data_IF_787809065189
#
_entry.id   IF_787809065189
#
_cell.length_a   1.000
_cell.length_b   1.000
_cell.length_c   1.000
_cell.angle_alpha   90.00
_cell.angle_beta   90.00
_cell.angle_gamma   90.00
#
_symmetry.space_group_name_H-M   'P 1'
#
loop_
_entity.id
_entity.type
_entity.pdbx_description
1 polymer ?
#
# COMPACT_ATOMS: atom_id res chain seq x y z
N UNK A 1 -21.87 2.83 14.27
CA UNK A 1 -21.40 3.11 13.62
C UNK A 1 -19.50 3.94 14.02
N UNK A 2 -18.87 2.69 14.45
CA UNK A 2 -17.32 2.87 14.53
C UNK A 2 -16.75 3.48 13.56
N UNK A 3 -16.37 4.87 13.64
CA UNK A 3 -15.75 5.61 12.61
C UNK A 3 -13.74 4.72 13.04
N UNK A 4 -13.84 3.60 12.47
CA UNK A 4 -12.26 2.95 12.13
C UNK A 4 -12.01 4.39 11.98
N UNK A 5 -10.60 5.08 12.62
CA UNK A 5 -9.76 5.91 11.85
C UNK A 5 -8.63 5.13 11.57
N UNK A 6 -8.78 4.71 10.04
CA UNK A 6 -8.13 3.85 8.92
C UNK A 6 -7.46 5.18 8.01
N UNK A 7 -6.27 4.77 7.93
CA UNK A 7 -5.58 5.71 7.61
C UNK A 7 -5.46 5.34 5.41
N UNK A 8 -5.74 6.41 4.71
CA UNK A 8 -6.23 6.12 2.98
C UNK A 8 -4.36 6.61 2.76
N UNK A 9 -3.80 6.23 1.86
CA UNK A 9 -2.39 6.50 0.95
C UNK A 9 -2.38 6.52 -0.23
N UNK A 10 -2.37 7.50 -0.49
CA UNK A 10 -3.04 7.35 -2.40
C UNK A 10 -1.26 7.99 -3.30
N UNK A 11 -1.56 6.96 -3.92
CA UNK A 11 -0.17 6.44 -4.62
C UNK A 11 -0.54 6.70 -6.11
N UNK A 12 -0.21 8.05 -6.84
CA UNK A 12 -0.08 8.32 -7.82
C UNK A 12 0.97 8.51 -9.32
N UNK A 13 2.13 8.90 -8.78
CA UNK A 13 3.53 9.00 -9.33
C UNK A 13 3.61 7.76 -9.85
N UNK A 14 3.93 7.59 -11.64
CA UNK A 14 4.08 6.45 -12.04
C UNK A 14 6.06 6.50 -11.82
N UNK A 15 6.88 7.18 -11.55
CA UNK A 15 7.80 7.39 -11.28
C UNK A 15 8.52 6.50 -10.33
N UNK A 16 9.55 5.41 -10.16
CA UNK A 16 10.22 5.08 -10.04
C UNK A 16 10.58 5.03 -8.42
N UNK A 17 10.99 5.94 -8.47
CA UNK A 17 11.84 6.34 -7.05
C UNK A 17 11.09 6.75 -5.97
N UNK A 18 9.61 7.89 -6.63
CA UNK A 18 8.47 7.95 -5.87
C UNK A 18 7.96 7.10 -5.26
N UNK A 19 7.42 5.73 -5.97
CA UNK A 19 6.79 4.70 -5.40
C UNK A 19 7.30 4.14 -4.69
N UNK A 20 8.80 3.96 -5.06
CA UNK A 20 9.96 2.97 -3.65
C UNK A 20 9.86 3.16 -2.43
N UNK A 21 10.26 4.72 -2.64
CA UNK A 21 10.04 5.70 -1.39
C UNK A 21 8.42 5.53 -0.57
N UNK A 22 7.60 5.77 -1.01
CA UNK A 22 5.92 5.54 -0.57
C UNK A 22 6.08 3.79 -0.09
N UNK A 23 6.18 3.23 -1.07
CA UNK A 23 6.18 1.56 -0.22
C UNK A 23 7.17 0.96 1.48
N UNK A 24 8.87 1.87 0.91
CA UNK A 24 9.15 1.83 2.24
C UNK A 24 8.65 2.33 3.32
N UNK A 25 8.12 4.18 3.07
CA UNK A 25 7.39 4.64 4.78
C UNK A 25 6.16 4.16 5.12
N UNK A 26 5.15 3.59 4.11
CA UNK A 26 4.13 2.66 4.40
C UNK A 26 4.81 1.45 5.52
N UNK A 27 5.82 0.82 4.96
CA UNK A 27 6.14 -0.44 6.00
C UNK A 27 6.64 -0.32 6.79
N UNK A 28 7.47 0.92 6.88
CA UNK A 28 7.80 1.16 8.13
C UNK A 28 6.74 1.65 9.13
N UNK A 29 5.82 2.52 8.60
CA UNK A 29 4.58 2.96 9.25
C UNK A 29 3.59 1.67 9.55
N UNK A 30 3.77 0.80 9.23
CA UNK A 30 3.26 -0.66 9.07
C UNK A 30 3.88 -1.41 10.36
N UNK A 31 4.99 -1.68 10.31
CA UNK A 31 5.75 -1.78 11.64
C UNK A 31 5.95 -1.29 13.03
N UNK A 32 5.60 0.14 12.90
CA UNK A 32 6.01 0.57 14.12
C UNK A 32 4.72 0.75 15.18
N UNK A 33 4.83 -0.62 15.84
CA UNK A 33 3.88 -1.08 17.28
C UNK A 33 3.63 0.65 18.23
N UNK A 34 4.30 0.96 18.04
CA UNK A 34 4.14 2.12 19.02
C UNK A 34 3.48 3.45 18.24
N UNK A 35 2.89 3.35 16.98
CA UNK A 35 1.40 4.04 16.66
C UNK A 35 0.28 3.54 16.83
N UNK A 36 -0.63 4.54 17.07
CA UNK A 36 -2.16 4.03 17.79
C UNK A 36 -2.60 3.70 15.86
N UNK A 37 -2.03 3.01 14.67
CA UNK A 37 -2.66 3.21 13.67
C UNK A 37 -1.91 1.52 12.96
N UNK A 38 -3.05 0.56 13.31
CA UNK A 38 -2.28 -0.75 13.07
C UNK A 38 -2.64 -1.09 11.75
N UNK A 39 -1.52 -1.99 11.22
CA UNK A 39 -1.31 -1.85 9.74
C UNK A 39 -3.17 -2.28 9.13
N UNK A 40 -3.90 -3.20 9.51
CA UNK A 40 -5.23 -4.02 9.26
C UNK A 40 -6.05 -2.34 8.78
N UNK A 41 -6.08 -1.56 9.45
CA UNK A 41 -6.47 -0.18 9.41
C UNK A 41 -6.28 0.37 8.28
N UNK A 42 -5.17 0.35 7.56
CA UNK A 42 -4.31 1.24 6.51
C UNK A 42 -4.58 0.60 5.14
N UNK A 43 -4.86 1.34 4.20
CA UNK A 43 -5.51 1.62 2.59
C UNK A 43 -4.97 2.23 1.42
N UNK A 44 -3.60 1.26 0.95
CA UNK A 44 -2.58 2.18 -0.29
C UNK A 44 -4.08 2.08 -1.53
N UNK A 45 -4.19 3.11 -1.89
CA UNK A 45 -4.77 3.26 -3.17
C UNK A 45 -3.97 4.23 -4.35
N UNK A 46 -4.26 3.13 -5.36
CA UNK A 46 -3.10 3.67 -6.39
C UNK A 46 -4.24 3.52 -7.89
N UNK A 47 -3.56 4.98 -8.10
CA UNK A 47 -4.34 5.41 -9.79
C UNK A 47 -3.16 5.84 -10.44
N UNK A 48 -3.53 5.94 -11.84
CA UNK A 48 -3.10 6.55 -13.34
C UNK A 48 -1.74 5.36 -13.46
N UNK A 49 -0.62 5.98 -13.70
CA UNK A 49 0.75 5.55 -14.19
C UNK A 49 0.71 5.23 -12.77
N UNK A 50 0.72 5.18 -11.72
CA UNK A 50 1.35 4.22 -10.44
C UNK A 50 1.15 2.53 -10.16
N UNK A 51 -0.09 2.45 -11.22
CA UNK A 51 -0.77 1.21 -10.94
C UNK A 51 0.60 0.32 -11.90
N UNK A 52 1.45 0.70 -12.32
CA UNK A 52 2.11 -0.05 -13.24
C UNK A 52 3.31 -0.64 -11.77
N UNK A 53 3.60 -0.07 -10.85
CA UNK A 53 3.99 -1.10 -9.62
C UNK A 53 3.33 -2.32 -8.99
N UNK A 54 2.12 -1.94 -8.61
CA UNK A 54 1.24 -3.35 -8.98
C UNK A 54 1.62 -4.77 -9.42
N UNK A 55 2.54 -4.37 -10.67
CA UNK A 55 3.11 -5.81 -11.41
C UNK A 55 4.16 -6.63 -10.69
N UNK A 56 3.82 -7.82 -10.59
CA UNK A 56 4.63 -8.96 -9.73
C UNK A 56 5.96 -8.72 -10.39
N UNK A 57 6.33 -8.14 -11.18
CA UNK A 57 7.84 -7.99 -12.25
C UNK A 57 8.30 -6.61 -11.92
N UNK A 58 7.24 -6.05 -11.37
CA UNK A 58 7.86 -4.70 -10.78
C UNK A 58 8.93 -4.36 -9.29
N UNK A 59 10.17 -3.63 -9.21
CA UNK A 59 10.80 -3.83 -8.41
C UNK A 59 10.76 -3.46 -7.11
N UNK A 60 9.69 -3.22 -6.73
CA UNK A 60 8.79 -2.88 -5.27
C UNK A 60 7.65 -4.10 -4.76
N UNK A 61 7.49 -5.23 -6.17
CA UNK A 61 6.99 -6.35 -5.91
C UNK A 61 7.40 -6.81 -4.47
N UNK A 62 8.28 -7.48 -3.58
CA UNK A 62 8.41 -7.50 -2.71
C UNK A 62 7.83 -7.12 -1.23
N UNK A 63 8.37 -5.36 -1.14
CA UNK A 63 7.43 -4.61 -0.33
C UNK A 63 5.83 -4.47 0.04
N UNK A 64 5.17 -4.59 -1.54
CA UNK A 64 3.32 -5.08 -1.88
C UNK A 64 3.59 -6.68 -1.49
N UNK A 65 4.16 -7.32 -1.53
CA UNK A 65 3.89 -8.82 -0.45
C UNK A 65 3.85 -8.66 0.82
N UNK A 66 4.72 -8.09 1.44
CA UNK A 66 5.02 -7.90 2.67
C UNK A 66 4.45 -6.89 3.21
N UNK A 67 3.60 -6.17 2.59
CA UNK A 67 2.57 -5.16 2.82
C UNK A 67 1.17 -5.92 3.34
N UNK A 68 0.83 -6.47 2.42
CA UNK A 68 -0.39 -7.57 2.68
C UNK A 68 -0.21 -8.51 3.29
N UNK A 69 0.44 -9.26 3.54
CA UNK A 69 0.75 -9.91 4.78
C UNK A 69 1.03 -9.37 6.21
N UNK A 70 1.35 -8.08 6.32
CA UNK A 70 1.18 -7.38 7.84
C UNK A 70 -0.14 -6.61 7.62
N UNK A 71 -1.39 -7.19 6.38
CA UNK A 71 -2.82 -6.83 7.04
C UNK A 71 -2.92 -5.02 6.10
N UNK A 72 -2.10 -4.84 5.61
CA UNK A 72 -2.53 -3.09 4.74
C UNK A 72 -3.15 -3.83 3.40
N UNK A 73 -4.39 -2.97 3.09
CA UNK A 73 -5.05 -3.35 1.69
C UNK A 73 -4.50 -2.41 0.83
N UNK A 74 -4.49 -3.03 -0.39
CA UNK A 74 -4.22 -2.42 -1.51
C UNK A 74 -5.13 -2.17 -2.91
N UNK A 75 -5.21 -1.09 -3.09
CA UNK A 75 -6.38 -1.03 -4.30
C UNK A 75 -6.22 -0.15 -5.40
N UNK A 76 -6.82 -0.78 -6.72
CA UNK A 76 -6.36 0.31 -7.53
C UNK A 76 -7.49 0.99 -7.86
N UNK A 77 -7.67 2.31 -8.38
CA UNK A 77 -8.69 3.20 -8.75
C UNK A 77 -9.86 2.22 -9.89
N UNK A 78 -10.95 2.17 -9.28
CA UNK A 78 -11.94 1.37 -10.31
C UNK A 78 -11.86 -0.09 -10.79
N UNK A 79 -11.50 -0.73 -9.90
CA UNK A 79 -11.36 -2.11 -9.50
C UNK A 79 -10.43 -2.76 -8.34
N UNK A 80 -11.09 -3.55 -7.56
CA UNK A 80 -11.29 -4.14 -6.28
C UNK A 80 -10.14 -5.33 -5.91
N UNK A 81 -9.21 -5.47 -5.03
CA UNK A 81 -8.43 -6.22 -4.69
C UNK A 81 -7.59 -7.23 -5.26
N UNK A 82 -6.40 -6.65 -5.67
CA UNK A 82 -5.30 -7.70 -5.53
C UNK A 82 -5.07 -8.90 -4.30
N UNK A 83 -5.56 -10.31 -4.37
CA UNK A 83 -5.60 -11.04 -3.71
C UNK A 83 -3.99 -11.89 -4.41
N UNK A 84 -2.96 -11.43 -3.62
CA UNK A 84 -1.52 -12.24 -4.06
C UNK A 84 -2.27 -13.74 -3.22
N UNK A 85 -1.53 -15.02 -4.72
CA UNK A 85 -1.51 -15.84 -4.17
C UNK A 85 -0.91 -16.60 -2.46
#
# INVERSE_FOLDING_TARGET
>A
MSTQNGIVIHITSGEREDWEMALRNILNLARDESLPTPADTMRVVVNGEAVKFLLETATGAPEVVEMAEAGVRLQRKGHAYLKLP
#
